data_IF_230656007015
#
_entry.id   IF_230656007015
#
_cell.length_a   1.000
_cell.length_b   1.000
_cell.length_c   1.000
_cell.angle_alpha   90.00
_cell.angle_beta   90.00
_cell.angle_gamma   90.00
#
_symmetry.space_group_name_H-M   'P 1'
#
loop_
_entity.id
_entity.type
_entity.pdbx_description
1 polymer ?
#
# COMPACT_ATOMS: atom_id res chain seq x y z
N UNK A 1 48.10 -73.76 -20.85
CA UNK A 1 46.38 -74.40 -20.20
C UNK A 1 46.52 -73.12 -19.26
N UNK A 2 45.37 -71.74 -20.00
CA UNK A 2 45.12 -71.11 -19.28
C UNK A 2 44.44 -71.41 -17.80
N UNK A 3 45.17 -70.60 -16.47
CA UNK A 3 44.26 -69.87 -15.43
C UNK A 3 44.63 -68.94 -15.21
N UNK A 4 44.05 -67.81 -15.54
CA UNK A 4 43.95 -65.98 -15.03
C UNK A 4 42.95 -65.35 -15.57
N UNK A 5 41.98 -65.82 -15.00
CA UNK A 5 40.71 -64.62 -14.66
C UNK A 5 39.80 -64.71 -13.38
N UNK A 6 40.18 -64.13 -12.29
CA UNK A 6 39.01 -64.04 -11.08
C UNK A 6 39.86 -63.08 -10.14
N UNK A 7 40.11 -62.40 -10.19
CA UNK A 7 40.39 -60.88 -9.54
C UNK A 7 40.51 -59.77 -9.81
N UNK A 8 39.15 -59.27 -10.57
CA UNK A 8 38.79 -57.88 -10.79
C UNK A 8 37.05 -57.79 -10.52
N UNK A 9 36.72 -58.43 -10.29
CA UNK A 9 35.34 -58.31 -9.74
C UNK A 9 34.96 -57.36 -8.48
N UNK A 10 35.90 -57.33 -7.92
CA UNK A 10 35.44 -57.36 -6.18
C UNK A 10 35.48 -55.95 -5.46
N UNK A 11 36.67 -55.10 -6.70
CA UNK A 11 36.91 -53.44 -6.22
C UNK A 11 35.27 -52.73 -7.00
N UNK A 12 35.09 -53.27 -8.01
CA UNK A 12 33.65 -52.98 -8.52
C UNK A 12 32.27 -52.42 -7.81
N UNK A 13 32.18 -53.20 -7.07
CA UNK A 13 31.03 -53.15 -6.04
C UNK A 13 31.09 -52.15 -4.93
N UNK A 14 32.14 -51.56 -4.65
CA UNK A 14 32.60 -50.55 -3.15
C UNK A 14 32.85 -49.31 -4.36
N UNK A 15 32.98 -49.32 -5.40
CA UNK A 15 32.82 -48.02 -5.75
C UNK A 15 31.66 -47.73 -6.51
N UNK A 16 30.61 -48.53 -6.83
CA UNK A 16 28.98 -48.39 -7.21
C UNK A 16 28.34 -47.81 -6.23
N UNK A 17 28.19 -48.74 -4.83
CA UNK A 17 27.93 -48.16 -3.80
C UNK A 17 28.12 -47.09 -2.78
N UNK A 18 29.55 -46.47 -3.20
CA UNK A 18 29.88 -45.57 -2.40
C UNK A 18 29.38 -44.25 -3.75
N UNK A 19 29.32 -44.50 -5.03
CA UNK A 19 29.01 -43.21 -6.18
C UNK A 19 27.09 -43.05 -5.42
N UNK A 20 26.51 -44.10 -5.28
CA UNK A 20 25.21 -44.41 -4.68
C UNK A 20 24.68 -43.09 -3.47
N UNK A 21 25.69 -43.74 -2.85
CA UNK A 21 26.07 -42.74 -1.68
C UNK A 21 26.16 -41.58 -1.69
N UNK A 22 26.85 -41.45 -2.18
CA UNK A 22 27.42 -39.78 -2.90
C UNK A 22 26.36 -38.82 -3.82
N UNK A 23 25.41 -39.59 -4.81
CA UNK A 23 24.52 -39.35 -5.58
C UNK A 23 23.21 -39.12 -4.17
N UNK A 24 22.70 -39.67 -3.62
CA UNK A 24 21.85 -39.47 -2.37
C UNK A 24 22.07 -38.66 -1.60
N UNK A 25 23.11 -38.45 -1.49
CA UNK A 25 23.58 -37.19 -0.17
C UNK A 25 23.60 -35.82 -1.02
N UNK A 26 23.99 -35.88 -1.76
CA UNK A 26 23.98 -34.57 -3.26
C UNK A 26 22.73 -34.10 -3.66
N UNK A 27 21.78 -35.60 -3.58
CA UNK A 27 20.00 -35.17 -3.97
C UNK A 27 19.51 -34.30 -2.63
N UNK A 28 19.37 -35.49 -1.61
CA UNK A 28 19.43 -34.59 -0.18
C UNK A 28 19.41 -33.05 -0.14
N UNK A 29 21.09 -32.30 -0.28
CA UNK A 29 21.42 -31.91 -0.28
C UNK A 29 20.64 -30.64 -1.30
N UNK A 30 20.74 -31.22 -2.11
CA UNK A 30 19.62 -30.28 -3.26
C UNK A 30 18.34 -30.34 -3.01
N UNK A 31 17.28 -30.82 -2.20
CA UNK A 31 16.09 -30.82 -1.48
C UNK A 31 16.34 -30.05 -0.48
N UNK A 32 17.41 -30.05 0.52
CA UNK A 32 17.18 -29.09 1.60
C UNK A 32 17.41 -27.66 1.04
N UNK A 33 18.44 -27.49 0.08
CA UNK A 33 19.32 -26.04 -0.86
C UNK A 33 17.62 -25.40 -1.41
N UNK A 34 16.79 -26.39 -1.83
CA UNK A 34 15.94 -25.65 -2.65
C UNK A 34 14.94 -25.43 -1.98
N UNK A 35 14.31 -26.26 -0.83
CA UNK A 35 13.47 -25.67 0.03
C UNK A 35 13.92 -24.85 0.62
N UNK A 36 15.01 -23.95 1.16
CA UNK A 36 15.67 -22.94 2.35
C UNK A 36 15.73 -22.25 0.77
N UNK A 37 15.70 -21.92 -0.55
CA UNK A 37 15.62 -21.24 -1.40
C UNK A 37 13.90 -20.72 -1.18
N UNK A 38 13.47 -22.01 -1.70
CA UNK A 38 11.29 -21.42 -1.55
C UNK A 38 11.43 -20.66 -0.45
N UNK A 39 11.68 -21.44 0.97
CA UNK A 39 11.02 -21.03 1.88
C UNK A 39 11.73 -19.35 2.32
N UNK A 40 13.09 -19.47 1.61
CA UNK A 40 13.89 -17.40 1.68
C UNK A 40 12.91 -16.76 0.44
N UNK A 41 12.36 -17.27 -0.33
CA UNK A 41 11.38 -16.64 -1.35
C UNK A 41 10.43 -16.29 -0.79
N UNK A 42 9.44 -16.88 0.13
CA UNK A 42 8.20 -16.92 1.25
C UNK A 42 8.75 -15.91 1.81
N UNK A 43 9.93 -15.82 2.78
CA UNK A 43 10.20 -15.28 4.27
C UNK A 43 10.72 -13.77 3.74
N UNK A 44 11.81 -13.28 2.67
CA UNK A 44 11.84 -12.71 2.07
C UNK A 44 10.70 -11.93 1.38
N UNK A 45 9.66 -12.17 1.25
CA UNK A 45 8.31 -11.41 1.31
C UNK A 45 7.44 -11.48 2.10
N UNK A 46 8.21 -12.04 3.47
CA UNK A 46 7.66 -11.29 4.70
C UNK A 46 8.16 -10.55 5.69
N UNK A 47 9.27 -10.72 5.70
CA UNK A 47 10.28 -9.52 6.45
C UNK A 47 10.23 -8.39 5.74
N UNK A 48 10.56 -8.08 4.74
CA UNK A 48 10.51 -6.88 4.09
C UNK A 48 8.89 -6.03 4.11
N UNK A 49 8.21 -6.65 4.50
CA UNK A 49 6.44 -6.24 4.63
C UNK A 49 6.46 -5.62 5.92
N UNK A 50 6.70 -6.02 6.98
CA UNK A 50 6.74 -5.60 8.15
C UNK A 50 7.47 -4.43 8.52
N UNK A 51 8.67 -4.10 8.25
CA UNK A 51 8.99 -2.57 8.12
C UNK A 51 8.99 -1.49 7.10
N UNK A 52 7.93 -2.12 6.16
CA UNK A 52 7.58 -1.63 4.51
C UNK A 52 6.02 -1.40 4.13
N UNK A 53 5.40 -1.59 5.32
CA UNK A 53 4.04 -1.19 5.11
C UNK A 53 3.67 -0.02 5.80
N UNK A 54 4.54 0.58 6.30
CA UNK A 54 4.23 1.90 7.48
C UNK A 54 4.66 2.74 6.30
N UNK A 55 5.79 2.58 5.89
CA UNK A 55 6.38 3.83 4.89
C UNK A 55 5.39 3.42 3.37
N UNK A 56 5.78 2.38 3.14
CA UNK A 56 4.74 2.03 1.65
C UNK A 56 3.19 2.77 1.87
N UNK A 57 2.49 2.64 2.95
CA UNK A 57 0.93 3.23 3.39
C UNK A 57 1.08 4.61 3.53
N UNK A 58 2.39 4.67 4.15
CA UNK A 58 2.40 6.93 4.27
C UNK A 58 2.70 7.35 2.71
N UNK A 59 3.80 6.37 1.97
CA UNK A 59 4.10 7.10 0.70
C UNK A 59 2.78 7.25 -0.35
N UNK A 60 2.08 5.83 -0.34
CA UNK A 60 1.10 5.51 -1.06
C UNK A 60 -0.24 6.97 -0.61
N UNK A 61 -0.46 7.23 0.38
CA UNK A 61 -1.57 7.93 0.69
C UNK A 61 -0.98 9.72 0.22
N UNK A 62 0.28 9.85 0.50
CA UNK A 62 1.18 10.65 -0.11
C UNK A 62 0.87 11.06 -1.80
N UNK A 63 1.56 10.23 -2.47
CA UNK A 63 1.51 10.20 -4.11
C UNK A 63 -0.06 10.27 -4.16
N UNK A 64 -0.62 9.08 -3.78
CA UNK A 64 -2.03 9.53 -4.04
C UNK A 64 -2.85 11.27 -3.94
N UNK A 65 -2.72 11.94 -2.74
CA UNK A 65 -3.38 13.01 -2.39
C UNK A 65 -2.22 14.08 -3.47
N UNK A 66 -1.15 13.77 -3.52
CA UNK A 66 -0.14 14.62 -4.64
C UNK A 66 -0.78 14.90 -5.34
N UNK A 67 -1.01 13.62 -6.26
CA UNK A 67 -1.09 13.40 -7.53
C UNK A 67 -2.44 14.06 -8.01
N UNK A 68 -3.67 14.02 -6.69
CA UNK A 68 -5.36 14.34 -7.06
C UNK A 68 -5.12 15.83 -6.68
N UNK A 69 -4.24 16.64 -6.26
CA UNK A 69 -4.58 17.98 -5.89
C UNK A 69 -4.05 18.55 -7.19
N UNK A 70 -2.56 18.20 -7.45
CA UNK A 70 -2.39 18.43 -8.61
C UNK A 70 -2.49 18.20 -9.97
N UNK A 71 -3.86 17.19 -10.37
CA UNK A 71 -4.50 17.05 -11.28
C UNK A 71 -5.97 18.34 -11.47
N UNK A 72 -6.06 18.74 -10.00
CA UNK A 72 -7.54 19.93 -9.73
C UNK A 72 -6.88 21.34 -9.74
N UNK A 73 -5.77 21.32 -10.08
CA UNK A 73 -5.18 22.81 -9.56
C UNK A 73 -5.94 24.50 -9.82
N UNK A 74 -7.03 23.74 -10.44
CA UNK A 74 -7.84 25.12 -10.99
C UNK A 74 -8.69 25.97 -9.75
N UNK A 75 -8.40 27.42 -9.52
CA UNK A 75 -8.85 27.91 -8.25
C UNK A 75 -10.62 27.83 -8.05
N UNK A 76 -10.95 26.83 -6.96
CA UNK A 76 -12.83 26.62 -6.88
C UNK A 76 -12.31 25.27 -7.26
N UNK A 77 -11.43 24.31 -7.52
CA UNK A 77 -11.63 23.00 -7.74
C UNK A 77 -11.44 22.39 -6.18
N UNK A 78 -10.57 22.68 -5.34
CA UNK A 78 -10.33 22.11 -3.77
C UNK A 78 -10.74 23.17 -2.66
N UNK A 79 -11.37 22.19 -2.25
CA UNK A 79 -12.18 23.16 -0.79
C UNK A 79 -12.11 21.61 0.38
N UNK A 80 -11.93 22.24 1.57
CA UNK A 80 -11.65 21.45 2.70
C UNK A 80 -12.96 21.24 3.41
N UNK A 81 -13.40 20.58 3.55
CA UNK A 81 -14.70 19.94 4.50
C UNK A 81 -14.36 19.29 6.12
N UNK A 82 -15.78 20.13 7.19
CA UNK A 82 -15.30 18.94 8.19
C UNK A 82 -16.75 18.05 7.91
N UNK A 83 -16.34 16.71 8.77
CA UNK A 83 -17.40 15.57 8.60
C UNK A 83 -18.31 15.63 10.00
N UNK A 84 -19.64 16.21 10.26
CA UNK A 84 -20.24 16.58 11.28
C UNK A 84 -20.93 15.33 11.11
N UNK A 85 -20.91 14.41 12.08
CA UNK A 85 -21.49 12.64 12.11
C UNK A 85 -20.53 11.91 12.98
N UNK A 86 -21.26 10.91 13.27
CA UNK A 86 -20.21 9.52 13.99
C UNK A 86 -20.64 8.64 14.30
N UNK A 87 -21.72 8.32 12.99
CA UNK A 87 -22.70 7.03 13.23
C UNK A 87 -23.12 6.59 12.21
N UNK A 88 -22.24 6.61 10.57
CA UNK A 88 -22.47 6.31 9.31
C UNK A 88 -23.53 7.00 8.65
N UNK A 89 -23.66 8.48 9.00
CA UNK A 89 -24.36 9.56 7.73
C UNK A 89 -23.35 10.80 8.50
N UNK A 90 -22.84 11.30 7.04
CA UNK A 90 -22.40 12.42 7.47
C UNK A 90 -22.94 13.82 6.68
N UNK A 91 -23.20 14.78 7.82
CA UNK A 91 -24.30 15.15 7.17
C UNK A 91 -23.85 16.73 6.17
N UNK A 92 -24.33 17.63 5.90
CA UNK A 92 -24.01 18.32 4.88
C UNK A 92 -22.67 19.05 4.84
N UNK A 93 -22.15 18.80 4.37
CA UNK A 93 -20.65 19.00 3.67
C UNK A 93 -20.62 20.55 3.92
N UNK A 94 -19.77 21.46 4.91
CA UNK A 94 -19.04 22.79 4.82
C UNK A 94 -18.15 23.12 4.43
N UNK A 95 -18.03 23.78 3.62
CA UNK A 95 -16.26 24.78 3.39
C UNK A 95 -16.01 25.12 4.43
N UNK A 96 -14.76 24.80 4.79
CA UNK A 96 -13.56 25.49 5.50
C UNK A 96 -12.20 25.50 5.46
N UNK A 97 -12.04 26.20 6.46
CA UNK A 97 -9.96 26.80 6.28
C UNK A 97 -9.87 25.21 6.83
N UNK A 98 -10.28 24.74 8.03
CA UNK A 98 -9.53 23.10 8.32
C UNK A 98 -10.66 22.47 8.54
N UNK A 99 -10.51 21.17 8.40
CA UNK A 99 -10.80 19.73 9.13
C UNK A 99 -10.40 18.38 8.05
N UNK A 100 -11.38 17.58 8.01
CA UNK A 100 -11.03 16.28 8.01
C UNK A 100 -11.29 15.83 6.81
N UNK A 101 -11.82 16.41 5.85
CA UNK A 101 -12.43 15.92 4.61
C UNK A 101 -11.11 17.01 3.56
N UNK A 102 -11.38 16.39 2.75
CA UNK A 102 -10.43 17.18 1.17
C UNK A 102 -11.51 17.02 0.31
N UNK A 103 -11.74 17.89 -0.63
CA UNK A 103 -13.33 18.10 -1.40
C UNK A 103 -12.15 18.54 -2.91
N UNK A 104 -12.82 17.55 -3.88
CA UNK A 104 -11.95 17.78 -5.38
C UNK A 104 -13.18 18.11 -6.35
N UNK A 105 -13.41 19.24 -6.99
CA UNK A 105 -14.37 18.98 -7.85
C UNK A 105 -13.69 18.93 -9.44
N UNK A 106 -14.40 18.68 -10.17
CA UNK A 106 -13.89 18.34 -11.49
C UNK A 106 -15.38 18.49 -12.42
N UNK A 107 -15.35 18.59 -13.49
CA UNK A 107 -16.84 18.97 -14.61
C UNK A 107 -16.13 17.98 -15.94
N UNK A 108 -17.89 17.30 -15.90
CA UNK A 108 -17.67 16.05 -16.77
C UNK A 108 -19.25 16.09 -17.66
N UNK A 109 -18.83 16.51 -18.72
CA UNK A 109 -19.99 16.88 -19.97
C UNK A 109 -20.64 18.04 -19.49
N UNK A 110 -20.17 18.81 -18.87
CA UNK A 110 -20.39 20.31 -18.29
C UNK A 110 -21.61 19.81 -17.03
N UNK A 111 -21.45 18.96 -16.51
CA UNK A 111 -21.79 18.61 -14.98
C UNK A 111 -20.75 18.83 -14.08
N UNK A 112 -20.85 19.01 -12.87
CA UNK A 112 -20.09 19.19 -11.64
C UNK A 112 -20.19 17.79 -10.97
N UNK A 113 -18.99 17.17 -10.70
CA UNK A 113 -18.87 16.03 -9.92
C UNK A 113 -17.95 16.45 -8.44
N UNK A 114 -17.92 15.89 -7.53
CA UNK A 114 -17.23 15.61 -6.20
C UNK A 114 -16.59 14.92 -5.78
N UNK A 115 -15.03 14.59 -5.55
CA UNK A 115 -14.32 13.53 -5.38
C UNK A 115 -14.25 13.83 -3.52
N UNK A 116 -14.47 12.90 -2.65
CA UNK A 116 -14.26 13.65 -1.36
C UNK A 116 -13.45 12.27 -0.73
N UNK A 117 -12.16 12.72 -0.08
CA UNK A 117 -11.43 12.37 0.59
C UNK A 117 -11.21 12.38 2.09
N UNK A 118 -11.55 11.22 2.81
CA UNK A 118 -11.48 11.13 4.43
C UNK A 118 -11.31 9.97 4.57
N UNK A 119 -11.37 9.75 6.19
CA UNK A 119 -11.31 8.52 6.96
C UNK A 119 -12.40 8.32 7.72
N UNK A 120 -12.30 6.91 7.42
CA UNK A 120 -13.70 6.44 8.15
C UNK A 120 -13.39 4.73 8.14
N UNK A 121 -13.57 4.24 9.60
CA UNK A 121 -13.11 3.11 9.94
C UNK A 121 -11.46 2.90 9.95
N UNK A 122 -10.62 3.95 10.04
CA UNK A 122 -9.34 3.20 9.90
C UNK A 122 -8.69 3.25 8.60
N UNK A 123 -9.40 3.68 7.73
CA UNK A 123 -9.60 3.71 6.11
C UNK A 123 -9.31 5.30 5.43
N UNK A 124 -8.28 5.86 5.00
CA UNK A 124 -8.80 7.28 3.83
C UNK A 124 -9.29 6.14 2.67
N UNK A 125 -10.76 6.65 2.60
CA UNK A 125 -11.39 6.41 1.53
C UNK A 125 -11.50 7.97 0.69
N UNK A 126 -12.40 7.15 -0.33
CA UNK A 126 -12.62 8.35 -1.59
C UNK A 126 -14.29 7.82 -1.79
N UNK A 127 -15.13 8.77 -1.90
CA UNK A 127 -15.91 9.04 -2.78
C UNK A 127 -16.58 9.90 -3.90
N UNK A 128 -17.08 9.93 -5.28
CA UNK A 128 -17.37 10.46 -6.67
C UNK A 128 -18.63 10.33 -6.23
N UNK A 129 -18.97 11.57 -6.02
CA UNK A 129 -20.54 12.31 -5.96
C UNK A 129 -21.14 12.97 -7.16
N UNK A 130 -22.17 13.54 -7.19
CA UNK A 130 -22.89 14.45 -8.53
C UNK A 130 -22.96 15.76 -7.55
N UNK A 131 -23.14 15.59 -6.45
CA UNK A 131 -23.86 16.59 -5.24
C UNK A 131 -22.87 16.87 -4.19
N UNK A 132 -22.83 17.50 -3.44
CA UNK A 132 -22.57 17.80 -2.29
C UNK A 132 -23.67 17.62 -0.92
N UNK A 133 -24.51 16.73 -1.34
CA UNK A 133 -25.63 16.26 -0.32
C UNK A 133 -24.89 14.68 0.83
N UNK A 134 -25.66 14.88 1.74
CA UNK A 134 -25.60 13.77 2.94
C UNK A 134 -25.02 12.68 1.54
N UNK A 135 -23.74 11.64 2.34
CA UNK A 135 -23.56 10.39 1.63
C UNK A 135 -23.18 9.56 3.22
N UNK A 136 -23.51 8.29 3.03
CA UNK A 136 -22.74 6.80 3.75
C UNK A 136 -21.11 7.20 3.63
N UNK A 137 -20.88 6.74 4.47
CA UNK A 137 -18.72 6.76 4.47
C UNK A 137 -18.26 5.18 4.17
N UNK A 138 -18.92 4.57 4.76
CA UNK A 138 -18.52 3.39 4.65
C UNK A 138 -18.85 2.73 3.18
N UNK A 139 -19.46 3.60 2.29
CA UNK A 139 -19.55 2.97 0.34
C UNK A 139 -18.45 3.72 -0.05
N UNK A 140 -17.36 4.68 0.79
CA UNK A 140 -16.33 5.35 -0.06
C UNK A 140 -15.25 4.05 -0.24
N UNK A 141 -14.61 4.18 -1.76
CA UNK A 141 -13.63 3.24 -1.99
C UNK A 141 -12.13 3.30 -0.77
N UNK A 142 -12.07 2.04 -0.75
CA UNK A 142 -10.97 2.43 0.54
C UNK A 142 -9.63 2.39 -0.43
N UNK A 143 -8.83 3.76 0.01
CA UNK A 143 -6.95 3.60 -0.61
C UNK A 143 -6.35 3.31 0.41
N UNK A 144 -5.79 2.95 1.78
CA UNK A 144 -4.90 2.68 2.84
C UNK A 144 -5.43 3.03 4.10
N UNK A 145 -4.85 2.36 4.75
CA UNK A 145 -4.95 2.50 6.15
C UNK A 145 -4.55 3.65 6.59
N UNK A 146 -4.88 4.38 7.21
CA UNK A 146 -4.50 5.68 8.65
C UNK A 146 -5.85 6.07 9.55
N UNK A 147 -5.18 6.32 10.81
CA UNK A 147 -5.98 6.41 11.51
C UNK A 147 -6.59 7.92 11.59
N UNK A 148 -5.87 9.23 11.37
CA UNK A 148 -6.58 10.35 11.61
C UNK A 148 -5.96 11.11 10.05
N UNK A 149 -6.50 11.90 9.64
CA UNK A 149 -6.25 12.96 8.46
C UNK A 149 -7.09 14.17 8.87
N UNK A 150 -6.13 15.23 8.66
CA UNK A 150 -6.36 16.80 9.06
C UNK A 150 -5.78 17.33 7.61
N UNK A 151 -6.89 18.33 7.08
CA UNK A 151 -6.02 19.12 5.94
C UNK A 151 -6.78 20.53 6.24
N UNK A 152 -5.88 21.73 5.81
CA UNK A 152 -5.87 23.12 6.25
C UNK A 152 -5.79 23.51 5.14
N UNK A 153 -6.16 24.90 4.33
CA UNK A 153 -5.90 25.81 3.06
C UNK A 153 -6.15 27.15 3.70
N UNK A 154 -5.13 27.66 3.43
CA UNK A 154 -4.97 29.04 3.59
C UNK A 154 -4.63 29.89 1.63
N UNK A 155 -5.37 30.66 1.56
CA UNK A 155 -5.32 30.67 -0.08
C UNK A 155 -5.33 29.75 -0.75
N UNK A 156 -3.64 29.58 -1.42
CA UNK A 156 -3.45 28.68 -2.29
C UNK A 156 -2.18 27.95 -1.80
N UNK A 157 -2.30 27.67 0.03
CA UNK A 157 -1.63 26.15 0.34
C UNK A 157 -2.69 25.86 0.64
N UNK A 158 -2.39 24.47 0.72
CA UNK A 158 -2.73 23.32 1.28
C UNK A 158 -1.81 22.65 1.88
N UNK A 159 -2.32 22.20 2.84
CA UNK A 159 -1.61 21.42 3.98
C UNK A 159 -2.36 20.29 4.70
N UNK A 160 -1.63 19.18 4.40
CA UNK A 160 -2.38 18.09 5.07
C UNK A 160 -1.67 16.78 5.88
N UNK A 161 -1.97 16.30 6.88
CA UNK A 161 -1.20 15.17 7.70
C UNK A 161 -2.20 14.29 7.64
N UNK A 162 -1.25 13.55 7.70
CA UNK A 162 -1.44 11.75 8.41
C UNK A 162 -1.03 11.08 9.55
N UNK A 163 -1.53 10.77 10.32
CA UNK A 163 -1.61 9.55 12.10
C UNK A 163 -1.97 8.26 11.50
N UNK A 164 -1.11 7.44 11.74
CA UNK A 164 -0.71 6.26 11.72
C UNK A 164 -1.37 5.23 12.93
N UNK A 165 -1.21 6.36 14.32
CA UNK A 165 -1.45 5.51 15.77
C UNK A 165 -0.52 4.89 16.42
N UNK A 166 0.56 4.58 16.02
CA UNK A 166 1.49 3.94 16.61
C UNK A 166 3.03 5.15 17.09
N UNK A 167 2.80 5.91 18.33
CA UNK A 167 4.17 6.63 18.77
C UNK A 167 4.73 7.60 17.32
N UNK A 168 3.94 7.40 16.17
CA UNK A 168 4.74 7.90 14.73
C UNK A 168 4.64 9.49 14.90
N UNK A 169 5.52 10.32 14.31
CA UNK A 169 5.55 11.66 14.00
C UNK A 169 4.52 11.40 12.66
N UNK A 170 3.38 12.80 13.02
CA UNK A 170 1.57 12.90 11.92
C UNK A 170 3.20 12.87 10.85
N UNK A 171 2.59 12.54 9.51
CA UNK A 171 3.08 12.99 8.06
C UNK A 171 2.77 14.07 7.84
N UNK A 172 3.57 15.06 7.66
CA UNK A 172 2.51 16.43 7.18
C UNK A 172 3.17 16.55 5.79
N UNK A 173 2.64 17.52 4.67
CA UNK A 173 2.97 17.63 3.48
C UNK A 173 2.20 18.60 3.34
N UNK A 174 2.52 19.62 2.35
CA UNK A 174 2.26 20.94 1.95
C UNK A 174 2.23 21.17 0.41
N UNK A 175 1.23 21.50 -0.49
CA UNK A 175 0.80 21.75 -2.16
C UNK A 175 0.61 23.08 -2.09
N UNK A 176 1.06 23.83 -2.94
CA UNK A 176 0.76 25.11 -3.33
C UNK A 176 -0.22 25.14 -4.76
N UNK A 177 -0.77 25.41 -4.71
CA UNK A 177 -2.24 25.98 -5.74
C UNK A 177 -1.44 26.71 -6.64
N UNK A 178 -0.86 26.69 -8.26
CA UNK A 178 -0.56 27.59 -9.02
C UNK A 178 -1.45 28.56 -9.34
N UNK A 179 -1.46 30.34 -8.97
CA UNK A 179 -2.32 31.29 -9.27
C UNK A 179 -1.89 31.39 -10.73
N UNK A 180 -2.77 31.38 -11.47
CA UNK A 180 -3.08 31.82 -12.96
C UNK A 180 -3.01 33.40 -13.22
#
# INVERSE_FOLDING_TARGET
>A
MALKQKSGSLAAYGQSSLTMLVVLVLFGFFLIASALVTVSGANVYKSVSDGMEYNSTLRSSYAYLANRLRGNESAGAILVGQLEGSDGYFGEVVSRTEGDMLILTDYYGGDRYYTRIYVYDGWLRESFLWDMTEFHPQDGEKITQVESFYVWKEENLIQYAFDCGDDSQPFIASACLRTD
#
